data_IF_439043008323
#
_entry.id   IF_439043008323
#
_cell.length_a   1.000
_cell.length_b   1.000
_cell.length_c   1.000
_cell.angle_alpha   90.00
_cell.angle_beta   90.00
_cell.angle_gamma   90.00
#
_symmetry.space_group_name_H-M   'P 1'
#
loop_
_entity.id
_entity.type
_entity.pdbx_description
1 polymer ?
#
# COMPACT_ATOMS: atom_id res chain seq x y z
N UNK A 1 -3.81 -11.07 1.77
CA UNK A 1 -4.56 -10.85 0.58
C UNK A 1 -5.11 -11.28 -0.55
N UNK A 2 -4.74 -12.64 -1.26
CA UNK A 2 -5.03 -13.63 -2.21
C UNK A 2 -6.47 -14.12 -1.68
N UNK A 3 -7.19 -14.37 -0.16
CA UNK A 3 -8.60 -14.56 -0.30
C UNK A 3 -9.30 -13.28 -0.74
N UNK A 4 -9.09 -12.00 -0.13
CA UNK A 4 -10.01 -11.23 -0.39
C UNK A 4 -10.01 -10.36 -2.30
N UNK A 5 -8.76 -10.99 -2.68
CA UNK A 5 -8.80 -10.76 -4.55
C UNK A 5 -9.87 -12.03 -4.72
N UNK A 6 -10.05 -12.97 -4.42
CA UNK A 6 -10.56 -14.18 -4.33
C UNK A 6 -12.05 -13.95 -4.55
N UNK A 7 -12.77 -13.10 -2.97
CA UNK A 7 -14.02 -12.96 -3.02
C UNK A 7 -15.02 -12.03 -3.74
N UNK A 8 -15.31 -12.64 -4.29
CA UNK A 8 -16.66 -11.98 -4.87
C UNK A 8 -17.50 -11.08 -3.96
N UNK A 9 -17.61 -10.13 -4.40
CA UNK A 9 -18.76 -8.78 -3.38
C UNK A 9 -19.85 -8.81 -3.84
N UNK A 10 -19.88 -9.35 -4.77
CA UNK A 10 -21.88 -9.10 -5.23
C UNK A 10 -22.88 -10.38 -4.57
N UNK A 11 -21.80 -11.19 -4.16
CA UNK A 11 -22.63 -12.39 -3.08
C UNK A 11 -22.38 -11.79 -1.91
N UNK A 12 -22.03 -10.76 -1.35
CA UNK A 12 -21.78 -10.55 0.28
C UNK A 12 -23.15 -9.69 0.82
N UNK A 13 -23.82 -8.79 -0.23
CA UNK A 13 -24.93 -8.32 -0.02
C UNK A 13 -24.91 -7.16 1.13
N UNK A 14 -24.39 -6.01 1.14
CA UNK A 14 -23.56 -5.80 2.22
C UNK A 14 -23.20 -4.38 2.46
N UNK A 15 -23.71 -3.15 2.47
CA UNK A 15 -23.21 -1.97 2.51
C UNK A 15 -21.71 -1.81 2.80
N UNK A 16 -21.73 -2.31 3.97
CA UNK A 16 -19.54 -1.87 4.31
C UNK A 16 -19.42 -2.83 5.22
N UNK A 17 -18.36 -3.40 5.41
CA UNK A 17 -18.00 -3.99 5.75
C UNK A 17 -16.86 -3.75 7.26
N UNK A 18 -15.79 -4.40 8.33
CA UNK A 18 -14.92 -3.90 8.61
C UNK A 18 -14.03 -5.60 8.61
N UNK A 19 -12.23 -5.09 8.26
CA UNK A 19 -11.02 -6.19 9.16
C UNK A 19 -11.19 -6.00 10.33
N UNK A 20 -11.04 -7.27 10.50
CA UNK A 20 -10.26 -7.01 12.63
C UNK A 20 -8.90 -7.69 11.98
N UNK A 21 -7.81 -6.77 11.80
CA UNK A 21 -6.45 -7.74 11.27
C UNK A 21 -5.28 -6.91 12.50
N UNK A 22 -4.63 -6.31 12.56
CA UNK A 22 -3.93 -5.37 13.52
C UNK A 22 -4.43 -4.71 14.86
N UNK A 23 -3.50 -4.21 15.17
CA UNK A 23 -3.14 -2.78 15.98
C UNK A 23 -3.31 -2.88 17.29
N UNK A 24 -3.45 -1.97 18.04
CA UNK A 24 -3.48 -2.09 19.71
C UNK A 24 -5.40 -1.56 20.21
N UNK A 25 -5.41 -1.98 21.25
CA UNK A 25 -7.00 -1.65 21.37
C UNK A 25 -7.42 -0.02 21.29
N UNK A 26 -8.22 0.57 20.53
CA UNK A 26 -8.80 1.77 20.47
C UNK A 26 -8.18 2.35 18.98
N UNK A 27 -7.47 1.48 18.12
CA UNK A 27 -6.89 2.20 16.91
C UNK A 27 -8.52 1.93 16.30
N UNK A 28 -8.37 2.59 14.98
CA UNK A 28 -9.19 2.62 13.92
C UNK A 28 -8.37 3.19 12.78
N UNK A 29 -8.19 2.11 11.83
CA UNK A 29 -7.88 2.35 10.83
C UNK A 29 -8.55 2.35 9.51
N UNK A 30 -8.99 3.47 8.56
CA UNK A 30 -9.70 3.82 7.42
C UNK A 30 -8.84 4.85 6.55
N UNK A 31 -7.53 4.91 6.65
CA UNK A 31 -6.58 5.09 5.80
C UNK A 31 -5.21 4.64 5.60
N UNK A 32 -4.93 4.36 4.38
CA UNK A 32 -3.61 3.18 4.76
C UNK A 32 -2.70 4.07 2.99
N UNK A 33 -1.95 3.29 2.78
CA UNK A 33 -1.23 3.59 1.32
C UNK A 33 -2.39 3.55 0.18
N UNK A 34 -1.89 4.29 -0.80
CA UNK A 34 -1.96 3.79 -2.14
C UNK A 34 -0.57 3.10 -2.50
N UNK A 35 -0.73 2.01 -2.77
CA UNK A 35 0.54 0.89 -3.65
C UNK A 35 1.13 0.62 -4.39
N UNK A 36 1.96 0.52 -5.45
CA UNK A 36 2.71 -0.12 -6.93
C UNK A 36 4.08 -0.27 -6.49
N UNK A 37 4.23 -1.20 -7.60
CA UNK A 37 5.30 -1.76 -8.04
C UNK A 37 5.93 -1.35 -9.27
N UNK A 38 6.88 -0.72 -9.09
CA UNK A 38 7.63 -0.66 -10.52
C UNK A 38 9.15 -2.11 -10.96
N UNK A 39 8.94 -2.08 -12.08
CA UNK A 39 10.14 -2.82 -12.44
C UNK A 39 10.94 -2.43 -13.69
N UNK A 40 12.01 -2.08 -13.61
CA UNK A 40 12.78 -1.79 -14.50
C UNK A 40 14.21 -2.84 -15.36
N UNK A 41 13.55 -2.74 -16.60
CA UNK A 41 14.83 -3.72 -17.16
C UNK A 41 15.57 -2.90 -18.00
N UNK A 42 16.97 -3.07 -18.04
CA UNK A 42 17.83 -2.17 -18.83
C UNK A 42 18.97 -3.44 -19.10
N UNK A 43 19.14 -3.29 -20.86
CA UNK A 43 19.55 -3.86 -21.71
C UNK A 43 20.71 -3.19 -22.10
N UNK A 44 21.62 -3.78 -21.81
CA UNK A 44 23.41 -3.76 -21.65
C UNK A 44 23.82 -4.58 -23.35
N UNK A 45 24.95 -3.71 -23.63
CA UNK A 45 25.50 -4.44 -24.96
C UNK A 45 27.05 -4.75 -24.54
N UNK A 46 27.38 -6.09 -23.98
CA UNK A 46 28.87 -7.05 -24.06
C UNK A 46 29.87 -6.45 -24.86
N UNK A 47 30.99 -5.79 -24.92
CA UNK A 47 32.20 -5.73 -25.94
C UNK A 47 33.21 -6.03 -24.68
N UNK A 48 34.29 -6.44 -25.35
CA UNK A 48 35.73 -7.54 -24.97
C UNK A 48 35.98 -5.39 -24.30
N UNK A 49 37.08 -5.19 -23.19
CA UNK A 49 37.28 -3.74 -22.58
C UNK A 49 38.95 -3.22 -23.76
N UNK A 50 39.45 -4.27 -24.35
CA UNK A 50 40.24 -3.53 -25.37
C UNK A 50 39.27 -3.01 -26.64
N UNK A 51 38.41 -3.53 -26.51
CA UNK A 51 37.34 -2.55 -28.34
C UNK A 51 36.19 -2.24 -27.61
N UNK A 52 35.94 -1.76 -26.48
CA UNK A 52 34.61 -1.85 -25.75
C UNK A 52 34.50 0.11 -26.43
N UNK A 53 35.27 1.10 -26.93
CA UNK A 53 34.88 2.32 -27.16
C UNK A 53 33.51 2.42 -28.24
N UNK A 54 32.73 3.13 -27.68
CA UNK A 54 31.96 3.04 -28.69
C UNK A 54 30.49 1.62 -28.94
N UNK A 55 30.92 0.69 -28.10
CA UNK A 55 30.08 -0.56 -28.37
C UNK A 55 29.90 -1.07 -27.13
N UNK A 56 30.03 -1.19 -25.81
CA UNK A 56 29.84 -1.54 -24.46
C UNK A 56 28.81 -0.60 -24.47
N UNK A 57 27.27 -1.10 -23.62
CA UNK A 57 26.75 -0.29 -22.81
C UNK A 57 26.81 -1.12 -21.74
N UNK A 58 26.95 -0.22 -20.65
CA UNK A 58 26.81 -0.71 -19.23
C UNK A 58 25.41 -1.02 -18.61
N UNK A 59 24.67 -2.23 -18.40
CA UNK A 59 23.53 -2.09 -17.79
C UNK A 59 23.55 -1.59 -16.62
N UNK A 60 24.61 -1.75 -15.81
CA UNK A 60 24.32 -1.18 -14.21
C UNK A 60 24.48 0.11 -14.36
N UNK A 61 25.50 0.88 -15.41
CA UNK A 61 25.53 2.42 -15.20
C UNK A 61 24.06 2.92 -15.38
N UNK A 62 23.17 2.32 -16.99
CA UNK A 62 21.88 2.95 -17.09
C UNK A 62 20.98 2.47 -16.04
N UNK A 63 20.93 1.86 -14.95
CA UNK A 63 20.24 1.38 -13.77
C UNK A 63 20.76 2.72 -12.66
N UNK A 64 22.14 2.89 -12.86
CA UNK A 64 22.71 3.74 -11.62
C UNK A 64 21.75 5.41 -12.06
N UNK A 65 21.81 5.31 -13.29
CA UNK A 65 21.54 6.77 -14.06
C UNK A 65 19.98 7.07 -13.51
N UNK A 66 19.07 5.75 -13.80
CA UNK A 66 17.66 6.00 -13.19
C UNK A 66 17.66 6.13 -12.17
N UNK A 67 18.37 5.38 -11.02
CA UNK A 67 18.05 5.56 -9.58
C UNK A 67 18.86 7.42 -9.19
N UNK A 68 19.78 7.59 -9.65
CA UNK A 68 20.09 9.07 -9.50
C UNK A 68 18.61 10.06 -9.77
N UNK A 69 18.06 9.49 -10.79
CA UNK A 69 17.05 10.66 -11.00
C UNK A 69 15.87 10.62 -9.93
N UNK A 70 15.75 9.16 -9.17
CA UNK A 70 14.50 9.71 -7.78
C UNK A 70 15.19 10.36 -6.97
N UNK A 71 14.02 11.05 -5.98
CA UNK A 71 14.39 12.56 -5.28
C UNK A 71 14.58 11.90 -3.72
N UNK A 72 15.97 12.46 -3.88
CA UNK A 72 16.62 11.54 -2.86
C UNK A 72 16.11 11.53 -1.80
N UNK A 73 15.36 12.60 -1.03
CA UNK A 73 14.91 12.89 0.14
C UNK A 73 13.69 11.80 0.44
N UNK A 74 13.12 10.97 -0.37
CA UNK A 74 11.44 10.37 -0.84
C UNK A 74 12.09 8.93 -0.79
N UNK A 75 12.78 8.56 0.45
CA UNK A 75 13.21 7.07 0.41
C UNK A 75 12.78 6.89 1.93
N UNK A 76 12.31 5.29 2.39
CA UNK A 76 11.52 5.17 3.72
C UNK A 76 12.59 5.32 4.73
N UNK A 77 13.69 5.32 4.53
CA UNK A 77 14.74 5.76 5.69
C UNK A 77 14.78 7.12 5.73
N UNK A 78 13.74 8.11 5.17
CA UNK A 78 13.91 9.40 5.07
C UNK A 78 12.25 10.25 5.53
N UNK A 79 11.41 9.24 5.35
CA UNK A 79 9.79 9.64 5.70
C UNK A 79 9.32 9.05 6.67
N UNK A 80 8.31 9.72 7.20
CA UNK A 80 7.34 9.17 8.28
C UNK A 80 6.04 9.86 8.50
N UNK A 81 5.02 9.35 9.03
CA UNK A 81 3.83 10.22 8.88
C UNK A 81 3.34 9.32 7.47
N UNK A 82 2.84 10.52 6.90
CA UNK A 82 1.78 10.53 5.61
C UNK A 82 3.03 10.68 4.15
N UNK A 83 4.16 10.95 4.33
CA UNK A 83 4.93 11.14 3.58
C UNK A 83 5.41 9.99 3.02
N UNK A 84 5.00 10.14 1.60
CA UNK A 84 5.08 8.80 0.15
C UNK A 84 6.67 9.02 0.11
N UNK A 85 6.96 7.68 -0.88
CA UNK A 85 8.48 7.48 -1.00
C UNK A 85 8.51 6.56 -2.15
N UNK A 86 10.10 6.53 -2.88
CA UNK A 86 10.37 5.27 -3.29
C UNK A 86 11.14 4.45 -3.15
N UNK A 87 11.55 3.24 -2.63
CA UNK A 87 11.80 2.40 -2.37
C UNK A 87 12.63 1.25 -3.16
N UNK A 88 13.87 1.69 -3.83
CA UNK A 88 14.19 0.58 -4.03
C UNK A 88 14.97 -0.28 -3.65
N UNK A 89 14.48 -1.35 -3.81
CA UNK A 89 14.69 -2.63 -2.98
C UNK A 89 15.00 -3.55 -3.26
N UNK A 90 15.57 -3.88 -4.80
CA UNK A 90 16.22 -5.01 -5.19
C UNK A 90 16.87 -3.99 -6.39
N UNK A 91 17.93 -4.45 -6.58
CA UNK A 91 18.70 -4.26 -7.98
C UNK A 91 19.95 -5.73 -8.40
N UNK A 92 19.53 -5.70 -9.53
CA UNK A 92 20.46 -7.14 -9.64
C UNK A 92 20.59 -7.34 -11.16
N UNK A 93 22.12 -7.64 -10.97
CA UNK A 93 22.03 -8.47 -12.72
C UNK A 93 23.55 -7.86 -13.20
N UNK A 94 24.37 -7.60 -14.20
CA UNK A 94 25.35 -7.22 -14.64
C UNK A 94 25.32 -6.93 -15.87
N UNK A 95 26.76 -6.57 -15.90
CA UNK A 95 27.24 -5.46 -17.45
C UNK A 95 25.77 -5.52 -18.85
N UNK A 96 25.02 -6.94 -18.98
CA UNK A 96 24.44 -7.37 -20.22
C UNK A 96 22.86 -7.16 -19.84
N UNK A 97 22.41 -7.31 -18.76
CA UNK A 97 21.56 -7.01 -18.07
C UNK A 97 21.54 -7.03 -16.54
N UNK A 98 20.35 -5.40 -16.11
CA UNK A 98 20.09 -5.36 -15.01
C UNK A 98 18.69 -4.95 -14.71
N UNK A 99 18.10 -5.71 -13.68
CA UNK A 99 16.25 -5.31 -13.49
C UNK A 99 16.99 -4.66 -12.06
N UNK A 100 15.94 -3.64 -12.08
CA UNK A 100 15.78 -2.63 -10.68
C UNK A 100 14.34 -2.92 -10.68
N UNK A 101 13.92 -2.79 -9.17
CA UNK A 101 12.49 -2.97 -8.59
C UNK A 101 12.29 -2.08 -7.76
N UNK A 102 11.54 -1.46 -7.86
CA UNK A 102 11.00 -0.32 -6.66
C UNK A 102 9.57 -0.30 -6.31
N UNK A 103 9.28 -0.21 -5.03
CA UNK A 103 8.23 0.36 -4.45
C UNK A 103 7.78 1.67 -4.23
N UNK A 104 6.32 1.69 -4.75
CA UNK A 104 5.71 3.17 -4.57
C UNK A 104 4.81 3.49 -3.45
N UNK A 105 4.61 3.84 -2.50
CA UNK A 105 3.73 4.46 -1.57
C UNK A 105 3.65 5.58 -1.39
N UNK A 106 2.23 6.38 -1.46
CA UNK A 106 1.61 7.70 -0.82
C UNK A 106 0.18 6.97 -0.43
N UNK A 107 -0.30 8.26 0.47
CA UNK A 107 -1.64 8.28 1.00
C UNK A 107 -2.41 9.06 0.07
N UNK A 108 -2.25 9.97 -0.88
CA UNK A 108 -2.72 10.90 -1.74
C UNK A 108 -2.77 10.21 -3.00
N UNK A 109 -3.94 9.64 -3.44
CA UNK A 109 -4.12 9.26 -4.56
C UNK A 109 -3.63 10.01 -6.11
N UNK A 110 -3.89 11.23 -6.12
CA UNK A 110 -3.26 12.09 -7.11
C UNK A 110 -1.71 12.17 -6.94
N UNK A 111 -1.13 12.38 -5.67
CA UNK A 111 0.47 12.04 -5.86
C UNK A 111 0.74 10.94 -6.22
N UNK A 112 -0.04 9.73 -5.75
CA UNK A 112 0.65 8.80 -5.79
C UNK A 112 0.48 8.43 -7.85
N UNK A 113 -0.96 8.88 -8.66
CA UNK A 113 -0.32 8.82 -9.62
C UNK A 113 0.51 9.88 -10.51
N UNK A 114 0.99 10.49 -9.96
CA UNK A 114 1.99 11.32 -10.40
C UNK A 114 3.54 10.85 -9.77
N UNK A 115 3.64 9.96 -8.68
CA UNK A 115 4.48 9.53 -8.31
C UNK A 115 4.78 8.00 -9.46
N UNK A 116 4.14 7.47 -9.99
CA UNK A 116 3.82 6.48 -11.20
C UNK A 116 4.22 6.75 -12.32
N UNK A 117 3.83 7.76 -12.95
CA UNK A 117 4.07 8.39 -13.89
C UNK A 117 5.29 9.59 -14.11
N UNK A 118 5.64 9.85 -12.84
CA UNK A 118 7.06 10.15 -12.80
C UNK A 118 8.07 9.14 -13.15
N UNK A 119 8.16 7.90 -12.73
CA UNK A 119 8.69 6.93 -13.20
C UNK A 119 8.42 6.95 -14.70
N UNK A 120 7.69 6.54 -14.78
CA UNK A 120 7.21 6.60 -16.78
C UNK A 120 7.94 7.70 -17.35
N UNK A 121 8.19 8.93 -16.69
CA UNK A 121 8.85 9.97 -17.77
C UNK A 121 10.25 9.82 -17.73
N UNK A 122 10.42 9.03 -16.39
CA UNK A 122 12.03 9.10 -16.27
C UNK A 122 12.23 7.52 -16.87
N UNK A 123 11.47 6.89 -17.58
CA UNK A 123 12.03 6.04 -18.13
C UNK A 123 11.91 6.07 -19.75
N UNK A 124 10.99 7.30 -20.27
CA UNK A 124 10.98 7.60 -21.10
C UNK A 124 11.99 8.79 -21.75
N UNK A 125 12.80 9.80 -20.68
CA UNK A 125 13.74 10.03 -21.06
C UNK A 125 14.77 9.29 -21.19
N UNK A 126 15.34 8.47 -20.46
CA UNK A 126 16.49 7.57 -20.35
C UNK A 126 16.38 6.91 -22.12
N UNK A 127 15.08 6.61 -22.46
CA UNK A 127 15.02 6.24 -24.12
C UNK A 127 15.37 7.02 -24.56
N UNK A 128 14.83 8.01 -25.02
CA UNK A 128 15.64 9.14 -25.81
C UNK A 128 17.02 9.09 -26.64
N UNK A 129 17.61 8.94 -25.13
CA UNK A 129 19.04 8.51 -24.97
C UNK A 129 19.62 7.04 -25.84
N UNK A 130 19.17 6.30 -24.96
CA UNK A 130 19.51 4.84 -24.98
C UNK A 130 18.55 3.72 -25.59
N UNK A 131 17.14 4.26 -26.26
CA UNK A 131 16.46 3.46 -27.71
C UNK A 131 16.07 2.09 -26.68
N UNK A 132 15.35 1.42 -27.32
CA UNK A 132 14.97 0.42 -26.56
C UNK A 132 15.93 -0.36 -25.60
N UNK A 133 16.88 -0.04 -24.95
CA UNK A 133 17.21 -0.81 -23.98
C UNK A 133 16.56 -0.53 -22.13
N UNK A 134 15.66 0.17 -22.40
CA UNK A 134 14.73 0.82 -21.43
C UNK A 134 13.62 0.33 -20.87
N UNK A 135 13.08 -0.90 -20.42
CA UNK A 135 11.64 -1.51 -20.16
C UNK A 135 11.35 -1.28 -18.94
N UNK A 136 10.07 -0.59 -18.89
CA UNK A 136 9.40 -0.42 -17.23
C UNK A 136 8.02 -1.52 -17.49
N UNK A 137 7.48 -1.88 -16.39
CA UNK A 137 6.37 -2.15 -16.06
C UNK A 137 6.38 -1.43 -14.92
N UNK A 138 4.74 -0.99 -14.40
CA UNK A 138 3.84 -0.44 -13.75
C UNK A 138 3.14 -1.33 -13.15
N UNK A 139 2.78 -1.41 -11.47
CA UNK A 139 1.46 -2.30 -11.45
C UNK A 139 0.91 -1.76 -10.10
N UNK A 140 -0.29 -1.19 -9.69
CA UNK A 140 -1.16 -1.06 -8.79
C UNK A 140 -1.17 -2.50 -8.08
N UNK A 141 -0.64 -2.17 -6.56
CA UNK A 141 -1.00 -3.26 -5.87
C UNK A 141 -2.38 -3.39 -4.82
N UNK A 142 -2.72 -2.14 -4.34
CA UNK A 142 -3.51 -1.67 -3.53
C UNK A 142 -3.61 -0.80 -3.47
N UNK A 143 -5.06 0.30 -3.03
CA UNK A 143 -5.16 1.49 -3.06
C UNK A 143 -6.12 1.63 -1.82
N UNK A 144 -5.75 3.25 -1.30
CA UNK A 144 -5.76 4.01 0.10
C UNK A 144 -7.37 3.49 0.45
N UNK A 145 -7.97 2.61 0.99
CA UNK A 145 -9.28 2.58 1.77
C UNK A 145 -9.91 3.76 1.84
N UNK A 146 -9.51 5.03 2.21
CA UNK A 146 -10.04 6.90 2.09
C UNK A 146 -10.69 6.97 1.02
N UNK A 147 -10.33 6.52 -0.17
CA UNK A 147 -10.60 6.61 -1.65
C UNK A 147 -11.85 6.26 -1.94
N UNK A 148 -12.79 4.90 -0.69
CA UNK A 148 -14.03 4.35 -1.02
C UNK A 148 -15.30 4.94 -0.20
N UNK A 149 -14.55 5.37 0.86
CA UNK A 149 -15.00 6.06 2.05
C UNK A 149 -15.77 6.90 1.84
N UNK A 150 -15.86 7.95 0.80
CA UNK A 150 -16.29 9.60 0.30
C UNK A 150 -16.15 10.07 1.32
N UNK A 151 -16.09 10.26 2.78
CA UNK A 151 -15.77 11.03 3.72
C UNK A 151 -15.99 10.66 4.90
N UNK A 152 -15.56 11.62 6.06
CA UNK A 152 -15.55 11.03 7.33
C UNK A 152 -17.06 10.53 8.06
N UNK A 153 -17.96 10.93 7.44
CA UNK A 153 -19.28 10.37 7.92
C UNK A 153 -19.75 9.47 7.55
N UNK A 154 -19.27 8.94 6.57
CA UNK A 154 -18.99 7.16 5.81
C UNK A 154 -19.67 6.65 6.88
N UNK A 155 -20.76 5.85 6.87
CA UNK A 155 -21.46 4.35 7.52
C UNK A 155 -20.60 3.43 8.60
N UNK A 156 -19.59 3.12 7.88
CA UNK A 156 -18.82 1.95 8.40
C UNK A 156 -17.39 3.18 9.38
N UNK A 157 -17.62 4.39 9.40
CA UNK A 157 -16.21 5.29 10.24
C UNK A 157 -17.51 5.79 11.49
N UNK A 158 -18.60 5.92 11.00
CA UNK A 158 -19.75 6.77 12.05
C UNK A 158 -19.86 5.52 12.89
N UNK A 159 -20.22 4.56 12.72
CA UNK A 159 -20.51 3.27 13.67
C UNK A 159 -19.68 2.91 14.77
N UNK A 160 -18.29 3.05 13.32
CA UNK A 160 -17.72 2.23 14.60
C UNK A 160 -16.95 3.31 15.87
N UNK A 161 -16.98 4.67 15.41
CA UNK A 161 -16.67 5.69 16.34
C UNK A 161 -18.11 5.69 17.55
N UNK A 162 -18.81 5.55 17.33
CA UNK A 162 -20.12 5.12 18.18
C UNK A 162 -20.32 4.06 18.98
N UNK A 163 -19.39 2.48 18.35
CA UNK A 163 -19.23 1.85 18.97
C UNK A 163 -18.43 1.71 20.29
N UNK A 164 -16.85 2.34 19.90
CA UNK A 164 -15.64 2.74 20.83
C UNK A 164 -16.51 3.83 21.96
N UNK A 165 -17.64 5.13 21.47
CA UNK A 165 -17.68 5.66 22.38
C UNK A 165 -18.75 5.40 23.80
N UNK A 166 -19.44 4.23 23.20
CA UNK A 166 -20.42 3.54 23.94
C UNK A 166 -20.22 2.37 24.69
N UNK A 167 -18.28 2.03 24.77
CA UNK A 167 -17.67 0.95 25.45
C UNK A 167 -16.92 1.65 26.04
N UNK A 168 -16.81 3.27 26.45
CA UNK A 168 -15.77 3.67 26.66
C UNK A 168 -14.19 3.29 26.55
N UNK A 169 -14.32 2.60 24.98
CA UNK A 169 -12.87 2.87 24.06
C UNK A 169 -12.57 4.46 23.87
N UNK A 170 -11.20 5.13 23.43
CA UNK A 170 -10.89 6.02 23.01
C UNK A 170 -10.62 5.75 21.82
N UNK A 171 -11.45 6.11 20.92
CA UNK A 171 -10.37 5.81 19.12
C UNK A 171 -9.37 6.79 18.99
N UNK A 172 -8.58 5.70 18.80
CA UNK A 172 -7.38 6.29 18.07
C UNK A 172 -6.68 6.31 16.71
N UNK A 173 -7.24 7.55 15.72
CA UNK A 173 -7.19 7.17 14.65
C UNK A 173 -5.80 7.53 14.20
N UNK A 174 -5.54 6.02 13.38
CA UNK A 174 -3.66 6.46 12.75
C UNK A 174 -3.85 6.04 11.30
N UNK A 175 -2.98 6.61 10.51
CA UNK A 175 -2.52 6.19 9.30
C UNK A 175 -1.94 4.94 9.32
N UNK A 176 -2.41 4.19 8.39
CA UNK A 176 -1.48 2.93 8.48
C UNK A 176 0.13 2.52 7.39
N UNK A 177 0.99 3.13 7.64
CA UNK A 177 1.91 2.65 6.44
C UNK A 177 2.03 1.26 6.09
N UNK A 178 0.62 0.58 5.64
CA UNK A 178 1.06 -1.01 5.13
C UNK A 178 -0.27 -0.91 4.36
N UNK A 179 -0.43 -2.86 3.94
CA UNK A 179 -1.74 -2.76 3.47
C UNK A 179 -2.66 -3.79 3.84
N UNK A 180 -3.54 -4.07 3.87
CA UNK A 180 -4.43 -5.06 4.70
C UNK A 180 -5.63 -5.75 3.77
N UNK A 181 -6.48 -6.64 3.82
CA UNK A 181 -7.46 -6.98 3.22
C UNK A 181 -8.63 -6.25 3.02
N UNK A 182 -9.07 -5.38 3.98
CA UNK A 182 -10.07 -3.85 3.42
C UNK A 182 -9.47 -3.48 2.40
N UNK A 183 -8.45 -2.90 1.78
CA UNK A 183 -7.95 -2.00 0.74
C UNK A 183 -8.44 -2.71 -0.13
N UNK A 184 -8.28 -4.19 -0.62
CA UNK A 184 -8.56 -5.18 -1.36
C UNK A 184 -10.28 -5.12 -1.96
N UNK A 185 -10.62 -5.39 -0.95
CA UNK A 185 -12.47 -5.60 -0.36
C UNK A 185 -13.12 -4.09 -1.00
N UNK A 186 -12.44 -2.73 -0.03
CA UNK A 186 -12.97 -1.56 -0.80
C UNK A 186 -12.86 -1.58 -1.95
N UNK A 187 -12.01 -1.75 -2.63
CA UNK A 187 -11.12 -1.68 -4.18
C UNK A 187 -12.86 -1.97 -4.99
N UNK A 188 -13.19 -3.56 -4.69
CA UNK A 188 -14.21 -3.84 -5.07
C UNK A 188 -15.10 -3.09 -4.93
N UNK A 189 -15.63 -2.34 -4.19
CA UNK A 189 -17.16 -1.80 -3.98
C UNK A 189 -17.52 -1.68 -3.05
N UNK A 190 -16.69 -2.44 -1.66
CA UNK A 190 -17.19 -2.45 0.07
C UNK A 190 -16.21 -1.71 0.53
N UNK A 191 -16.82 -0.48 1.12
CA UNK A 191 -16.05 0.31 1.93
C UNK A 191 -15.63 -1.34 3.11
N UNK A 192 -14.31 -0.80 3.46
CA UNK A 192 -14.13 -2.13 4.76
C UNK A 192 -12.94 -1.47 5.25
N UNK A 193 -12.84 -0.57 6.16
CA UNK A 193 -12.03 0.06 7.30
C UNK A 193 -11.45 -0.98 8.19
N UNK A 194 -10.28 -1.00 8.95
CA UNK A 194 -9.90 -2.35 9.94
C UNK A 194 -9.88 -1.24 11.20
N UNK A 195 -10.58 -2.48 11.82
CA UNK A 195 -11.39 -2.60 13.60
C UNK A 195 -9.16 -3.29 14.25
N UNK A 196 -9.02 -2.74 15.55
CA UNK A 196 -8.55 -3.72 16.54
C UNK A 196 -8.38 -4.61 16.54
N UNK A 197 -7.51 -5.79 17.06
CA UNK A 197 -7.77 -7.18 17.62
C UNK A 197 -6.74 -6.85 19.12
N UNK A 198 -6.19 -6.30 19.37
CA UNK A 198 -5.08 -5.98 20.20
C UNK A 198 -4.22 -7.02 20.44
N UNK A 199 -3.93 -7.76 19.17
CA UNK A 199 -2.87 -8.48 19.19
C UNK A 199 -1.57 -7.81 19.49
N UNK A 200 -0.06 -8.31 19.39
CA UNK A 200 1.27 -8.05 19.61
C UNK A 200 2.08 -8.96 19.14
N UNK A 201 3.22 -8.50 18.56
CA UNK A 201 4.09 -9.01 17.92
C UNK A 201 3.76 -9.49 16.76
N UNK A 202 3.05 -8.76 15.99
CA UNK A 202 3.19 -9.14 14.21
C UNK A 202 3.95 -9.83 13.69
N UNK A 203 3.24 -10.92 12.71
CA UNK A 203 4.62 -11.77 12.06
C UNK A 203 5.72 -11.95 12.52
N UNK A 204 5.87 -12.29 13.97
CA UNK A 204 6.76 -12.33 14.84
C UNK A 204 6.44 -14.49 15.59
N UNK A 205 7.42 -14.74 15.69
CA UNK A 205 7.43 -16.06 16.02
C UNK A 205 6.80 -16.40 18.27
N UNK A 206 7.06 -14.54 18.41
CA UNK A 206 6.16 -14.09 19.63
C UNK A 206 4.93 -13.36 19.22
N UNK A 207 4.09 -13.88 18.40
CA UNK A 207 2.95 -12.90 17.82
C UNK A 207 1.94 -13.74 18.87
N UNK A 208 1.22 -12.92 19.76
CA UNK A 208 -0.27 -13.74 20.54
C UNK A 208 -1.30 -12.55 20.68
N UNK A 209 -2.62 -12.83 21.45
CA UNK A 209 -3.31 -12.04 21.31
C UNK A 209 -4.08 -12.63 22.84
N UNK A 210 -4.24 -11.18 23.82
CA UNK A 210 -4.42 -11.20 25.53
C UNK A 210 -5.84 -11.42 24.64
N UNK A 211 -6.88 -12.35 25.93
CA UNK A 211 -8.08 -12.70 25.98
C UNK A 211 -8.78 -11.08 25.84
N UNK A 212 -8.13 -10.16 27.25
CA UNK A 212 -8.99 -8.98 26.92
C UNK A 212 -9.51 -8.65 25.94
N UNK A 213 -8.23 -8.45 24.60
CA UNK A 213 -8.38 -7.29 23.89
C UNK A 213 -9.30 -8.54 22.73
N UNK A 214 -8.62 -9.53 22.77
CA UNK A 214 -10.26 -10.18 21.89
C UNK A 214 -11.44 -9.82 22.43
N UNK A 215 -11.98 -10.13 23.51
CA UNK A 215 -13.10 -9.55 24.22
C UNK A 215 -13.95 -8.47 23.82
N UNK A 216 -12.48 -7.42 24.05
CA UNK A 216 -12.92 -5.67 23.77
C UNK A 216 -13.69 -5.22 22.34
N UNK A 217 -12.03 -6.40 21.20
CA UNK A 217 -12.45 -6.37 19.83
C UNK A 217 -14.07 -6.98 19.95
N UNK A 218 -14.42 -7.84 19.84
CA UNK A 218 -15.91 -8.48 20.08
C UNK A 218 -16.92 -7.95 20.07
N UNK A 219 -16.83 -7.27 21.86
CA UNK A 219 -17.85 -6.23 22.05
C UNK A 219 -17.83 -5.14 20.92
N UNK A 220 -16.81 -4.11 20.33
CA UNK A 220 -17.08 -3.53 19.37
C UNK A 220 -17.57 -4.00 18.09
N UNK A 221 -17.67 -5.35 17.60
CA UNK A 221 -18.29 -5.49 16.36
C UNK A 221 -19.57 -5.45 16.83
N UNK A 222 -20.14 -6.03 18.03
CA UNK A 222 -21.62 -6.41 18.38
C UNK A 222 -22.11 -5.53 18.47
N UNK A 223 -21.70 -4.48 18.90
CA UNK A 223 -22.15 -2.99 19.11
C UNK A 223 -22.35 -2.13 17.67
N UNK A 224 -21.29 -2.26 16.66
CA UNK A 224 -21.76 -1.88 15.66
C UNK A 224 -22.23 -2.62 15.10
N UNK A 225 -22.68 -3.88 14.79
CA UNK A 225 -24.06 -4.93 13.97
C UNK A 225 -25.52 -4.20 15.19
N UNK A 226 -25.37 -3.86 16.48
CA UNK A 226 -26.73 -3.27 17.24
C UNK A 226 -27.11 -2.14 16.54
N UNK A 227 -26.17 -1.12 16.73
CA UNK A 227 -26.36 0.22 15.86
C UNK A 227 -26.43 -0.15 14.51
N UNK A 228 -25.90 -0.31 13.75
CA UNK A 228 -26.73 -0.30 12.30
C UNK A 228 -28.10 -1.28 12.27
N UNK A 229 -28.15 -2.35 12.49
CA UNK A 229 -29.38 -2.49 13.25
C UNK A 229 -30.69 -1.96 13.27
N UNK A 230 -30.51 -1.07 14.32
CA UNK A 230 -31.54 0.11 14.90
C UNK A 230 -31.53 1.04 13.90
N UNK A 231 -30.70 1.58 13.38
CA UNK A 231 -30.49 2.41 11.93
C UNK A 231 -31.34 1.99 10.94
N UNK A 232 -31.16 0.90 10.62
CA UNK A 232 -32.43 0.15 8.89
C UNK A 232 -33.74 0.19 9.66
N UNK A 233 -33.89 0.04 10.60
CA UNK A 233 -35.28 0.18 11.30
C UNK A 233 -36.01 1.03 11.37
N UNK A 234 -35.42 2.42 11.54
CA UNK A 234 -35.40 3.94 11.54
C UNK A 234 -36.32 4.20 10.34
#
# INVERSE_FOLDING_TARGET
>A
MRGAKALDISEVGADFGYCLDCCGIGEFIYENWNAGDCVVTFKGQSAHPMNAKGKLVNSLLLAHKFISLLPAGEAPEYTEGREGYFWVKELSGNSAKTVLKIDVREFDEKRYEQRMEFLQKTADALRAIWGDRIEISLNDRYKNVYNFLKNDDAPAIRFAKQAFKSLNIEPKIKPMRGGYDGAVISAKGLPCPNLFTGGHNFHSIYEYLPVGSLKAASEVVKRIITLAAKEAQA
#
